data_IF_131543183845
#
_entry.id   IF_131543183845
#
_cell.length_a   1.000
_cell.length_b   1.000
_cell.length_c   1.000
_cell.angle_alpha   90.00
_cell.angle_beta   90.00
_cell.angle_gamma   90.00
#
_symmetry.space_group_name_H-M   'P 1'
#
loop_
_entity.id
_entity.type
_entity.pdbx_description
1 polymer ?
#
# COMPACT_ATOMS: atom_id res chain seq x y z
N UNK A 1 42.69 -9.15 -0.14
CA UNK A 1 43.01 -7.81 -0.13
C UNK A 1 43.65 -6.91 -1.05
N UNK A 2 42.33 -6.84 -1.65
CA UNK A 2 43.10 -5.70 -2.96
C UNK A 2 42.22 -4.76 -3.05
N UNK A 3 41.91 -3.53 -2.20
CA UNK A 3 41.63 -2.18 -2.48
C UNK A 3 41.60 -1.35 -4.10
N UNK A 4 41.24 -0.38 -3.96
CA UNK A 4 40.93 0.85 -5.13
C UNK A 4 41.35 0.65 -6.48
N UNK A 5 40.14 0.81 -6.99
CA UNK A 5 40.31 1.46 -8.63
C UNK A 5 39.22 1.42 -9.27
N UNK A 6 38.05 2.04 -8.64
CA UNK A 6 36.55 2.51 -9.34
C UNK A 6 36.29 3.75 -8.66
N UNK A 7 36.20 4.60 -9.13
CA UNK A 7 36.08 6.32 -8.49
C UNK A 7 36.87 7.03 -9.50
N UNK A 8 36.10 7.10 -10.39
CA UNK A 8 35.71 8.46 -11.64
C UNK A 8 35.30 7.94 -13.27
N UNK A 9 33.96 8.10 -13.44
CA UNK A 9 33.48 7.90 -14.68
C UNK A 9 32.10 8.98 -14.83
N UNK A 10 31.15 9.58 -13.76
CA UNK A 10 30.06 9.91 -13.74
C UNK A 10 29.90 11.69 -12.98
N UNK A 11 30.80 12.46 -13.74
CA UNK A 11 30.40 13.93 -13.73
C UNK A 11 30.25 14.76 -15.51
N UNK A 12 29.48 14.97 -15.48
CA UNK A 12 28.93 16.10 -17.23
C UNK A 12 27.77 15.49 -17.39
N UNK A 13 26.55 15.75 -17.37
CA UNK A 13 25.75 16.90 -18.02
C UNK A 13 24.81 17.19 -16.99
N UNK A 14 24.96 18.51 -16.62
CA UNK A 14 23.75 19.24 -16.14
C UNK A 14 23.51 20.12 -17.39
N UNK A 15 22.27 19.98 -17.89
CA UNK A 15 21.48 21.36 -18.45
C UNK A 15 20.24 21.45 -18.08
N UNK A 16 20.42 22.85 -17.78
CA UNK A 16 19.65 23.67 -16.97
C UNK A 16 17.85 23.83 -18.09
N UNK A 17 17.09 23.33 -17.26
CA UNK A 17 15.79 23.66 -18.00
C UNK A 17 15.54 24.86 -16.96
N UNK A 18 14.64 25.99 -17.90
CA UNK A 18 14.01 27.03 -17.06
C UNK A 18 12.50 27.00 -17.04
N UNK A 19 11.88 27.12 -15.95
CA UNK A 19 10.49 27.27 -15.58
C UNK A 19 9.70 27.93 -16.41
N UNK A 20 8.98 27.73 -17.13
CA UNK A 20 7.64 28.44 -17.36
C UNK A 20 6.53 28.76 -16.78
N UNK A 21 6.29 29.74 -16.02
CA UNK A 21 5.59 30.17 -15.79
C UNK A 21 3.64 30.09 -16.23
N UNK A 22 3.17 29.34 -15.84
CA UNK A 22 1.72 29.77 -16.50
C UNK A 22 0.68 30.05 -15.01
N UNK A 23 -0.14 30.56 -14.92
CA UNK A 23 -0.97 31.21 -14.16
C UNK A 23 -2.00 29.77 -14.50
N UNK A 24 -3.00 29.41 -14.01
CA UNK A 24 -4.08 28.54 -14.15
C UNK A 24 -4.75 29.23 -12.23
N UNK A 25 -5.54 30.12 -12.61
CA UNK A 25 -6.99 30.28 -11.39
C UNK A 25 -8.35 29.40 -11.54
N UNK A 26 -9.43 29.29 -10.63
CA UNK A 26 -10.37 29.08 -10.50
C UNK A 26 -10.33 27.40 -10.11
N UNK A 27 -11.39 27.29 -9.20
CA UNK A 27 -12.02 27.55 -8.15
C UNK A 27 -12.74 26.65 -7.37
N UNK A 28 -13.86 26.88 -6.13
CA UNK A 28 -14.02 25.82 -5.09
C UNK A 28 -15.11 25.23 -5.41
N UNK A 29 -15.80 24.39 -4.69
CA UNK A 29 -16.83 23.64 -4.19
C UNK A 29 -16.89 22.40 -3.87
N UNK A 30 -16.60 22.17 -2.26
CA UNK A 30 -17.96 21.56 -1.07
C UNK A 30 -18.80 20.50 -1.66
N UNK A 31 -18.56 19.83 -0.97
CA UNK A 31 -19.70 19.22 0.12
C UNK A 31 -20.00 17.33 -0.33
N UNK A 32 -20.69 16.35 -0.03
CA UNK A 32 -20.07 16.09 1.28
C UNK A 32 -20.42 14.68 1.44
N UNK A 33 -20.50 13.73 2.32
CA UNK A 33 -21.03 12.25 2.95
C UNK A 33 -21.87 11.26 2.15
N UNK A 34 -21.48 10.37 2.38
CA UNK A 34 -22.15 8.71 2.78
C UNK A 34 -21.42 7.66 3.07
N UNK A 35 -21.65 6.90 4.41
CA UNK A 35 -21.07 5.70 4.62
C UNK A 35 -21.95 4.86 3.57
N UNK A 36 -21.24 3.31 2.74
CA UNK A 36 -21.67 2.01 2.72
C UNK A 36 -20.87 0.98 3.39
N UNK A 37 -20.95 -0.26 3.81
CA UNK A 37 -19.90 -0.82 4.92
C UNK A 37 -20.30 -2.01 3.18
N UNK A 38 -18.66 -2.90 3.25
CA UNK A 38 -19.27 -3.93 3.21
C UNK A 38 -17.03 -4.59 2.97
N UNK A 39 -17.89 -5.85 3.74
CA UNK A 39 -16.29 -6.69 3.54
C UNK A 39 -15.68 -6.98 2.49
N UNK A 40 -14.53 -6.82 2.62
CA UNK A 40 -13.56 -7.72 1.30
C UNK A 40 -12.20 -7.58 1.17
N UNK A 41 -11.40 -8.28 1.41
CA UNK A 41 -10.02 -8.37 0.64
C UNK A 41 -9.12 -6.98 0.19
N UNK A 42 -8.12 -7.39 0.73
CA UNK A 42 -6.91 -6.03 0.63
C UNK A 42 -6.89 -5.46 -0.92
N UNK A 43 -7.54 -3.67 -0.44
CA UNK A 43 -7.59 -3.49 -1.69
C UNK A 43 -6.56 -2.30 -1.10
N UNK A 44 -5.25 -2.13 -2.26
CA UNK A 44 -4.66 -0.87 -2.17
C UNK A 44 -5.31 0.27 -2.42
N UNK A 45 -5.15 1.63 -1.43
CA UNK A 45 -5.59 2.66 -1.52
C UNK A 45 -4.58 3.35 -2.24
N UNK A 46 -5.13 3.85 -3.37
CA UNK A 46 -4.12 5.41 -3.77
C UNK A 46 -4.97 6.44 -4.04
N UNK A 47 -3.61 7.66 -3.58
CA UNK A 47 -4.80 8.83 -3.75
C UNK A 47 -3.83 9.69 -5.19
N UNK A 48 -4.69 10.00 -6.32
CA UNK A 48 -4.32 11.06 -6.72
C UNK A 48 -5.47 11.92 -7.40
N UNK A 49 -5.18 12.94 -7.17
CA UNK A 49 -6.02 14.18 -6.73
C UNK A 49 -6.68 14.20 -8.34
N UNK A 50 -7.73 13.80 -8.50
CA UNK A 50 -8.37 13.96 -9.66
C UNK A 50 -8.23 12.83 -10.59
N UNK A 51 -8.83 12.14 -11.55
CA UNK A 51 -8.72 10.75 -12.24
C UNK A 51 -8.55 10.77 -13.77
N UNK A 52 -6.99 11.28 -14.42
CA UNK A 52 -7.17 10.59 -16.01
C UNK A 52 -7.14 9.06 -15.79
N UNK A 53 -8.10 9.05 -16.56
CA UNK A 53 -8.56 7.23 -16.43
C UNK A 53 -7.02 6.57 -17.10
N UNK A 54 -5.70 7.66 -18.04
CA UNK A 54 -4.57 6.62 -18.40
C UNK A 54 -3.65 6.95 -17.51
N UNK A 55 -4.06 7.56 -16.37
CA UNK A 55 -3.51 7.33 -15.00
C UNK A 55 -3.84 6.59 -13.89
N UNK A 56 -4.82 6.45 -14.03
CA UNK A 56 -5.32 4.98 -13.21
C UNK A 56 -5.08 3.63 -13.32
N UNK A 57 -4.86 3.29 -14.95
CA UNK A 57 -5.38 2.82 -15.97
C UNK A 57 -3.49 2.02 -15.42
N UNK A 58 -2.43 3.11 -15.28
CA UNK A 58 -0.94 2.72 -14.80
C UNK A 58 -0.84 2.52 -13.80
N UNK A 59 -1.41 3.16 -12.50
CA UNK A 59 -1.43 2.91 -11.37
C UNK A 59 -2.48 1.30 -11.05
N UNK A 60 -2.91 0.95 -11.55
CA UNK A 60 -3.70 -0.30 -11.31
C UNK A 60 -2.72 -1.65 -12.18
N UNK A 61 -2.11 -1.46 -13.36
CA UNK A 61 -1.13 -1.89 -13.74
C UNK A 61 0.09 -2.45 -12.85
N UNK A 62 0.73 -1.25 -12.36
CA UNK A 62 1.90 -1.12 -11.54
C UNK A 62 1.46 -2.00 -10.90
N UNK A 63 0.14 -1.94 -9.69
CA UNK A 63 -0.39 -2.25 -8.35
C UNK A 63 -0.28 -4.21 -8.72
N UNK A 64 -1.34 -4.19 -9.94
CA UNK A 64 -0.90 -5.92 -10.04
C UNK A 64 0.26 -6.67 -10.58
N UNK A 65 1.27 -6.18 -11.18
CA UNK A 65 2.76 -6.43 -11.00
C UNK A 65 3.19 -6.67 -9.48
N UNK A 66 3.01 -5.59 -8.72
CA UNK A 66 3.56 -5.69 -7.82
C UNK A 66 2.72 -6.62 -6.76
N UNK A 67 1.65 -7.38 -6.94
CA UNK A 67 0.58 -7.62 -5.99
C UNK A 67 0.98 -9.13 -6.26
N UNK A 68 0.64 -9.50 -7.36
CA UNK A 68 0.35 -10.52 -7.72
C UNK A 68 1.58 -11.29 -8.61
N UNK A 69 2.46 -10.43 -9.17
CA UNK A 69 4.07 -10.84 -10.09
C UNK A 69 4.01 -11.27 -11.61
N UNK A 70 2.66 -10.62 -11.98
CA UNK A 70 2.06 -11.34 -13.29
C UNK A 70 2.40 -9.71 -13.57
N UNK A 71 2.85 -9.80 -15.33
CA UNK A 71 2.87 -8.37 -16.00
C UNK A 71 1.71 -8.39 -17.05
N UNK A 72 0.84 -7.14 -17.07
CA UNK A 72 0.05 -6.55 -17.67
C UNK A 72 0.37 -6.33 -19.16
N UNK A 73 -0.67 -6.79 -20.14
CA UNK A 73 -0.14 -6.09 -21.59
C UNK A 73 -0.69 -5.17 -21.61
N UNK A 74 -2.32 -5.22 -20.87
CA UNK A 74 -3.16 -4.03 -21.70
C UNK A 74 -4.35 -3.82 -20.37
N UNK A 75 -4.63 -2.85 -19.66
CA UNK A 75 -5.74 -2.66 -19.46
C UNK A 75 -6.75 -1.51 -20.36
N UNK A 76 -8.15 -2.14 -19.90
CA UNK A 76 -9.36 -1.99 -20.46
C UNK A 76 -10.62 -1.27 -19.24
N UNK A 77 -10.25 0.19 -18.63
CA UNK A 77 -10.97 0.63 -17.59
C UNK A 77 -12.69 0.97 -19.04
N UNK A 78 -13.66 1.19 -17.93
CA UNK A 78 -14.82 1.59 -18.75
C UNK A 78 -14.66 3.27 -18.77
N UNK A 79 -14.85 3.92 -20.10
CA UNK A 79 -14.53 5.42 -20.46
C UNK A 79 -15.34 6.44 -19.06
N UNK A 80 -14.80 7.32 -19.13
CA UNK A 80 -14.93 8.50 -18.61
C UNK A 80 -15.87 8.70 -17.37
N UNK A 81 -15.29 8.06 -16.67
CA UNK A 81 -16.68 7.98 -14.70
C UNK A 81 -16.24 9.64 -14.35
N UNK A 82 -17.90 9.89 -13.76
CA UNK A 82 -18.06 10.93 -13.10
C UNK A 82 -17.37 10.79 -11.27
N UNK A 83 -16.50 11.38 -10.94
CA UNK A 83 -15.76 11.36 -9.31
C UNK A 83 -17.19 11.51 -8.60
N UNK A 84 -17.50 10.33 -8.21
CA UNK A 84 -18.51 10.14 -6.97
C UNK A 84 -18.02 8.82 -6.09
N UNK A 85 -18.49 9.50 -4.75
CA UNK A 85 -18.02 8.41 -3.34
C UNK A 85 -18.47 7.40 -3.70
N UNK A 86 -17.74 6.14 -3.47
CA UNK A 86 -18.72 4.82 -3.53
C UNK A 86 -19.33 4.38 -4.78
N UNK A 87 -18.28 4.60 -6.03
CA UNK A 87 -18.84 4.51 -6.97
C UNK A 87 -18.01 3.40 -7.51
N UNK A 88 -18.07 2.18 -7.96
CA UNK A 88 -17.98 0.76 -8.22
C UNK A 88 -17.82 0.68 -9.36
N UNK A 89 -16.56 0.26 -10.38
CA UNK A 89 -16.55 -0.75 -11.56
C UNK A 89 -15.36 -1.36 -11.70
N UNK A 90 -15.54 -2.41 -12.52
CA UNK A 90 -14.74 -3.43 -13.25
C UNK A 90 -13.62 -2.88 -14.11
N UNK A 91 -12.51 -2.93 -14.11
CA UNK A 91 -11.09 -3.28 -15.02
C UNK A 91 -11.28 -3.77 -15.39
N UNK A 92 -10.61 -4.57 -16.37
CA UNK A 92 -10.21 -6.17 -17.38
C UNK A 92 -8.58 -5.61 -17.48
N UNK A 93 -7.93 -6.66 -16.80
CA UNK A 93 -6.32 -6.47 -17.43
C UNK A 93 -6.14 -7.36 -17.98
N UNK A 94 -5.53 -7.54 -19.30
CA UNK A 94 -4.73 -8.54 -20.17
C UNK A 94 -3.35 -9.16 -19.88
N UNK A 95 -2.81 -10.66 -19.17
CA UNK A 95 -1.85 -10.52 -18.83
C UNK A 95 -0.80 -10.44 -20.59
N UNK A 96 0.41 -10.79 -20.47
CA UNK A 96 1.57 -10.86 -21.23
C UNK A 96 0.92 -12.57 -21.84
N UNK A 97 0.32 -13.46 -21.58
CA UNK A 97 0.43 -14.84 -21.52
C UNK A 97 -1.06 -14.92 -21.79
N UNK A 98 -1.90 -13.85 -22.33
CA UNK A 98 -3.59 -13.94 -22.53
C UNK A 98 -4.33 -14.36 -21.79
N UNK A 99 -4.20 -14.08 -20.62
CA UNK A 99 -5.06 -14.37 -19.53
C UNK A 99 -5.90 -12.96 -19.07
N UNK A 100 -6.64 -13.22 -18.25
CA UNK A 100 -7.74 -12.19 -18.42
C UNK A 100 -8.42 -12.03 -17.06
N UNK A 101 -7.67 -10.88 -16.51
CA UNK A 101 -8.10 -10.68 -14.94
C UNK A 101 -9.63 -9.46 -14.57
N UNK A 102 -10.21 -9.99 -13.67
CA UNK A 102 -11.19 -8.54 -13.75
C UNK A 102 -10.63 -7.81 -12.41
N UNK A 103 -10.55 -6.44 -12.35
CA UNK A 103 -10.10 -5.66 -11.19
C UNK A 103 -11.23 -4.84 -10.72
N UNK A 104 -11.94 -4.75 -9.53
CA UNK A 104 -12.85 -4.06 -9.16
C UNK A 104 -12.02 -2.72 -8.28
N UNK A 105 -12.44 -1.76 -9.24
CA UNK A 105 -12.47 -0.55 -8.78
C UNK A 105 -13.21 0.14 -7.62
N UNK A 106 -13.02 0.72 -6.38
CA UNK A 106 -13.98 1.48 -5.58
C UNK A 106 -13.70 2.47 -5.14
N UNK A 107 -14.29 4.08 -5.72
CA UNK A 107 -13.90 5.42 -5.70
C UNK A 107 -13.85 5.77 -3.67
N UNK A 108 -13.43 5.94 -3.27
CA UNK A 108 -13.45 6.26 -1.66
C UNK A 108 -14.16 7.26 -1.25
N UNK A 109 -13.54 8.59 -2.14
CA UNK A 109 -14.19 9.87 -2.37
C UNK A 109 -14.19 10.61 -3.47
N UNK A 110 -14.98 11.80 -3.30
CA UNK A 110 -15.04 12.84 -4.06
C UNK A 110 -13.76 13.70 -4.77
N UNK A 111 -12.53 13.31 -4.03
CA UNK A 111 -10.79 13.84 -4.15
C UNK A 111 -10.58 12.71 -5.22
N UNK A 112 -11.18 11.40 -5.68
CA UNK A 112 -10.48 10.60 -6.89
C UNK A 112 -9.08 9.53 -5.85
N UNK A 113 -9.98 9.53 -4.50
CA UNK A 113 -9.08 7.98 -4.16
C UNK A 113 -9.54 6.87 -4.29
N UNK A 114 -9.45 6.06 -4.57
CA UNK A 114 -10.06 4.50 -4.62
C UNK A 114 -9.33 3.39 -3.82
N UNK A 115 -9.80 2.59 -3.74
CA UNK A 115 -9.58 1.27 -3.71
C UNK A 115 -9.41 0.28 -5.20
N UNK A 116 -8.68 -0.76 -5.12
CA UNK A 116 -9.09 -1.85 -5.75
C UNK A 116 -8.30 -2.94 -5.23
N UNK A 117 -9.16 -4.37 -6.21
CA UNK A 117 -9.17 -5.60 -5.90
C UNK A 117 -9.07 -6.48 -7.07
N UNK A 118 -8.60 -7.44 -7.49
CA UNK A 118 -8.08 -8.30 -8.33
C UNK A 118 -9.19 -9.55 -7.88
N UNK A 119 -10.81 -9.37 -7.95
CA UNK A 119 -11.16 -10.78 -8.78
C UNK A 119 -10.75 -12.04 -9.12
N UNK A 120 -10.65 -12.93 -8.30
CA UNK A 120 -10.06 -14.30 -9.24
C UNK A 120 -9.93 -14.50 -10.35
N UNK A 121 -8.96 -14.52 -11.00
CA UNK A 121 -8.44 -14.94 -12.66
C UNK A 121 -9.01 -16.35 -12.51
N UNK A 122 -10.43 -16.31 -13.71
CA UNK A 122 -10.92 -17.75 -13.82
C UNK A 122 -10.43 -17.84 -15.35
N UNK A 123 -9.68 -18.93 -15.22
CA UNK A 123 -9.02 -19.25 -16.77
C UNK A 123 -9.94 -19.74 -17.95
N UNK A 124 -10.24 -18.74 -19.00
CA UNK A 124 -10.31 -19.05 -20.24
C UNK A 124 -12.48 -19.72 -19.47
N UNK A 125 -13.35 -18.63 -19.73
CA UNK A 125 -14.32 -19.13 -20.70
C UNK A 125 -14.78 -17.64 -20.69
N UNK A 126 -14.55 -17.40 -22.36
CA UNK A 126 -15.02 -16.32 -23.00
C UNK A 126 -16.76 -16.67 -22.98
N UNK A 127 -17.42 -14.90 -22.82
CA UNK A 127 -18.67 -14.95 -22.47
C UNK A 127 -19.48 -15.50 -23.98
N UNK A 128 -20.02 -16.30 -24.06
CA UNK A 128 -21.11 -17.03 -25.45
C UNK A 128 -22.05 -16.20 -24.64
N UNK A 129 -22.64 -14.98 -25.42
CA UNK A 129 -23.94 -14.20 -25.61
C UNK A 129 -24.43 -15.76 -26.28
N UNK A 130 -25.60 -16.09 -26.23
CA UNK A 130 -26.64 -16.60 -26.87
C UNK A 130 -27.85 -16.66 -25.53
N UNK A 131 -29.07 -16.56 -26.15
CA UNK A 131 -30.47 -16.87 -25.61
C UNK A 131 -30.98 -18.21 -26.06
N UNK A 132 -31.80 -19.05 -24.67
CA UNK A 132 -33.08 -20.01 -25.20
C UNK A 132 -32.23 -21.15 -24.56
N UNK A 133 -32.81 -21.55 -23.64
CA UNK A 133 -34.17 -22.22 -23.34
C UNK A 133 -34.41 -22.95 -22.24
N UNK A 134 -35.91 -23.24 -22.18
CA UNK A 134 -36.89 -22.89 -21.20
C UNK A 134 -37.23 -23.53 -19.93
N UNK A 135 -38.05 -23.53 -18.76
CA UNK A 135 -38.62 -23.66 -17.78
C UNK A 135 -38.66 -25.30 -17.77
N UNK A 136 -38.17 -26.33 -16.56
CA UNK A 136 -38.86 -27.04 -16.11
C UNK A 136 -39.02 -26.88 -14.32
N UNK A 137 -40.40 -26.80 -14.26
CA UNK A 137 -41.15 -26.96 -13.24
C UNK A 137 -40.78 -28.29 -12.44
N UNK A 138 -40.27 -27.79 -11.40
CA UNK A 138 -41.02 -29.25 -10.20
C UNK A 138 -41.11 -28.01 -8.73
N UNK A 139 -42.66 -28.83 -8.73
CA UNK A 139 -43.41 -28.30 -7.46
C UNK A 139 -42.53 -29.98 -6.27
N UNK A 140 -42.08 -29.40 -5.22
CA UNK A 140 -43.03 -30.00 -3.54
C UNK A 140 -42.28 -29.40 -2.95
N UNK A 141 -42.55 -28.90 -1.73
CA UNK A 141 -43.46 -28.65 -1.10
C UNK A 141 -43.23 -29.62 0.32
N UNK A 142 -43.25 -29.42 1.33
CA UNK A 142 -43.48 -29.76 2.86
C UNK A 142 -42.10 -30.46 3.64
N UNK A 143 -41.58 -30.05 4.41
CA UNK A 143 -41.95 -29.85 5.83
C UNK A 143 -41.45 -29.24 7.01
N UNK A 144 -42.81 -28.98 7.82
CA UNK A 144 -42.70 -27.77 8.73
C UNK A 144 -41.92 -28.65 10.23
N UNK A 145 -41.57 -27.61 11.40
CA UNK A 145 -41.30 -27.87 12.59
C UNK A 145 -40.09 -27.18 12.59
N UNK A 146 -39.27 -25.80 13.25
CA UNK A 146 -39.60 -25.23 14.68
C UNK A 146 -39.13 -25.03 15.82
N UNK A 147 -38.62 -24.19 16.23
CA UNK A 147 -37.69 -24.08 17.85
C UNK A 147 -36.23 -24.26 17.43
N UNK A 148 -35.11 -23.26 17.97
CA UNK A 148 -34.95 -23.15 19.06
C UNK A 148 -34.36 -21.61 18.92
N UNK A 149 -34.65 -20.38 19.42
CA UNK A 149 -34.50 -19.37 19.78
C UNK A 149 -32.63 -19.40 20.95
N UNK A 150 -31.74 -19.06 20.27
CA UNK A 150 -30.85 -18.00 21.18
C UNK A 150 -30.48 -16.86 20.54
N UNK A 151 -30.96 -15.76 21.48
CA UNK A 151 -30.31 -14.44 21.46
C UNK A 151 -28.58 -14.72 22.27
N UNK A 152 -27.85 -14.34 21.16
CA UNK A 152 -25.95 -14.12 21.97
C UNK A 152 -25.69 -12.48 21.33
N UNK A 153 -25.79 -11.40 21.97
CA UNK A 153 -25.45 -10.41 21.66
C UNK A 153 -24.49 -10.13 21.17
N UNK A 154 -24.35 -10.10 19.70
CA UNK A 154 -23.15 -9.26 18.61
C UNK A 154 -22.31 -8.14 19.06
N UNK A 155 -21.38 -8.30 19.93
CA UNK A 155 -20.54 -7.60 19.91
C UNK A 155 -20.03 -6.64 18.43
N UNK A 156 -20.40 -5.65 18.12
CA UNK A 156 -20.32 -4.87 17.13
C UNK A 156 -18.64 -4.75 16.78
N UNK A 157 -18.12 -5.25 16.29
CA UNK A 157 -16.63 -4.72 16.02
C UNK A 157 -16.22 -4.89 14.08
N UNK A 158 -16.88 -4.23 13.42
CA UNK A 158 -16.12 -3.43 11.95
C UNK A 158 -16.00 -2.41 11.57
N UNK A 159 -15.50 -1.29 12.50
CA UNK A 159 -15.54 0.24 11.76
C UNK A 159 -13.80 0.63 11.94
N UNK A 160 -13.00 0.74 10.94
CA UNK A 160 -11.70 0.69 11.07
C UNK A 160 -11.92 1.98 12.02
N UNK A 161 -11.67 2.46 12.83
CA UNK A 161 -11.24 4.13 13.42
C UNK A 161 -10.95 4.95 12.64
N UNK A 162 -11.62 5.87 12.03
CA UNK A 162 -11.68 7.28 11.60
C UNK A 162 -10.50 7.63 12.86
N UNK A 163 -9.59 7.67 12.85
CA UNK A 163 -8.80 8.05 14.22
C UNK A 163 -8.79 9.82 13.28
N UNK A 164 -9.91 10.52 14.00
CA UNK A 164 -10.04 11.83 14.30
C UNK A 164 -9.19 11.82 15.68
N UNK A 165 -7.89 11.57 15.12
CA UNK A 165 -6.58 12.03 16.77
C UNK A 165 -6.96 13.28 16.56
N UNK A 166 -7.86 14.13 17.62
CA UNK A 166 -7.82 15.27 17.80
C UNK A 166 -6.89 15.62 18.91
N UNK A 167 -5.54 16.31 19.18
CA UNK A 167 -4.93 16.29 20.07
C UNK A 167 -5.69 17.55 20.92
N UNK A 168 -6.81 17.74 21.82
CA UNK A 168 -6.98 18.78 23.12
C UNK A 168 -5.68 19.71 22.80
N UNK A 169 -6.06 21.17 22.87
CA UNK A 169 -5.48 21.92 22.82
C UNK A 169 -5.43 23.09 23.72
N UNK A 170 -4.31 23.24 24.34
CA UNK A 170 -3.95 24.25 25.24
C UNK A 170 -3.50 25.70 24.70
N UNK A 171 -4.34 26.86 24.05
CA UNK A 171 -4.39 27.53 23.80
C UNK A 171 -3.47 28.03 22.66
N UNK A 172 -3.70 27.86 21.31
CA UNK A 172 -3.36 28.28 19.98
C UNK A 172 -2.08 26.95 19.46
N UNK A 173 -1.92 25.87 20.50
CA UNK A 173 -0.31 25.60 20.05
C UNK A 173 -0.93 23.97 19.73
N UNK A 174 -0.26 23.45 19.01
CA UNK A 174 -0.43 22.17 18.73
C UNK A 174 -0.06 21.22 20.10
N UNK A 175 -1.13 20.56 20.44
CA UNK A 175 -0.54 19.40 22.32
C UNK A 175 0.62 18.58 21.50
N UNK A 176 1.74 18.73 21.38
CA UNK A 176 3.24 17.78 21.10
C UNK A 176 2.72 16.66 21.52
N UNK A 177 2.85 16.59 23.37
CA UNK A 177 2.37 15.34 23.97
C UNK A 177 2.03 14.13 23.25
N UNK A 178 0.36 14.62 23.10
CA UNK A 178 -0.64 13.82 22.46
C UNK A 178 -0.56 13.23 20.92
N UNK A 179 0.07 14.12 20.23
CA UNK A 179 1.07 14.02 19.09
C UNK A 179 1.54 12.98 18.76
N UNK A 180 2.84 13.23 19.68
CA UNK A 180 3.56 11.79 20.15
C UNK A 180 3.40 10.47 20.32
N UNK A 181 2.79 10.89 21.33
CA UNK A 181 1.72 9.01 21.98
C UNK A 181 1.05 8.43 20.37
N UNK A 182 0.01 9.43 19.85
CA UNK A 182 -0.68 8.37 18.98
C UNK A 182 0.49 8.14 17.60
N UNK A 183 1.31 9.02 16.92
CA UNK A 183 2.29 8.37 16.06
C UNK A 183 3.12 7.36 16.37
N UNK A 184 3.44 7.36 17.72
CA UNK A 184 4.07 5.94 18.61
C UNK A 184 3.39 4.99 18.28
N UNK A 185 2.22 5.38 18.79
CA UNK A 185 1.04 4.22 19.13
C UNK A 185 0.59 3.40 17.59
N UNK A 186 0.23 4.21 16.90
CA UNK A 186 0.26 4.33 15.39
C UNK A 186 1.28 3.36 14.61
N UNK A 187 2.39 3.48 14.58
CA UNK A 187 3.30 2.78 13.94
C UNK A 187 3.58 1.40 14.42
N UNK A 188 3.39 1.33 16.10
CA UNK A 188 3.60 0.01 16.78
C UNK A 188 2.10 -0.68 16.03
N UNK A 189 1.40 0.01 15.83
CA UNK A 189 0.20 -0.94 15.79
C UNK A 189 0.55 -1.41 14.38
N UNK A 190 0.64 -0.75 12.86
CA UNK A 190 0.85 -0.70 11.69
C UNK A 190 1.85 -1.13 11.37
N UNK A 191 3.08 -1.40 11.76
CA UNK A 191 4.33 -2.26 11.49
C UNK A 191 4.33 -3.24 12.74
N UNK A 192 4.23 -3.25 13.89
CA UNK A 192 4.75 -3.95 15.01
C UNK A 192 5.91 -3.85 15.52
N UNK A 193 6.65 -2.45 14.66
CA UNK A 193 7.79 -2.09 15.57
C UNK A 193 7.80 -1.32 16.48
N UNK A 194 9.06 -0.91 17.73
CA UNK A 194 9.01 -1.14 18.84
C UNK A 194 9.57 0.79 18.90
N UNK A 195 8.94 1.61 19.08
CA UNK A 195 9.24 2.93 19.02
C UNK A 195 9.80 3.08 20.62
N UNK A 196 11.04 3.92 20.99
CA UNK A 196 11.32 4.22 22.14
C UNK A 196 11.27 6.00 22.17
N UNK A 197 10.92 6.29 21.45
CA UNK A 197 10.17 7.69 21.44
C UNK A 197 10.49 8.36 19.90
N UNK A 198 9.34 9.86 20.11
CA UNK A 198 9.49 10.36 18.92
C UNK A 198 9.32 12.27 19.47
N UNK A 199 10.61 12.52 18.19
CA UNK A 199 10.82 13.43 18.40
C UNK A 199 10.08 15.04 17.67
N UNK A 200 9.03 15.71 17.66
CA UNK A 200 8.41 16.20 16.96
C UNK A 200 8.90 18.24 17.30
N UNK A 201 8.80 18.91 16.79
CA UNK A 201 8.77 20.03 16.80
C UNK A 201 7.74 21.28 17.51
N UNK A 202 7.69 21.90 18.28
CA UNK A 202 6.23 22.64 18.92
C UNK A 202 5.98 24.13 17.58
N UNK A 203 4.77 23.25 17.16
CA UNK A 203 3.78 23.92 15.98
C UNK A 203 2.44 25.13 16.91
N UNK A 204 2.31 25.79 16.04
CA UNK A 204 1.29 26.68 16.34
C UNK A 204 0.10 25.91 15.71
N UNK A 205 -0.77 25.73 16.31
CA UNK A 205 -2.29 25.23 15.37
C UNK A 205 -2.40 26.37 13.89
N UNK A 206 -2.34 25.64 12.97
CA UNK A 206 -2.65 26.27 11.60
C UNK A 206 -2.70 25.75 10.34
N UNK A 207 -3.76 25.36 9.82
CA UNK A 207 -4.35 24.41 8.73
C UNK A 207 -3.58 24.70 7.55
N UNK A 208 -3.52 23.47 7.47
CA UNK A 208 -2.16 22.95 5.80
C UNK A 208 -0.72 23.12 6.50
N UNK A 209 -0.51 23.84 7.78
CA UNK A 209 0.65 23.47 8.32
C UNK A 209 1.51 22.05 8.49
N UNK A 210 2.95 22.10 7.71
CA UNK A 210 3.68 20.66 7.67
C UNK A 210 4.84 20.84 8.04
N UNK A 211 5.16 19.95 8.93
CA UNK A 211 6.44 19.59 9.43
C UNK A 211 6.72 18.36 9.40
N UNK A 212 7.83 17.87 10.04
CA UNK A 212 8.48 16.72 10.12
C UNK A 212 8.59 16.39 11.87
N UNK A 213 8.33 15.12 12.42
CA UNK A 213 8.77 14.40 13.43
C UNK A 213 10.13 13.25 13.13
N UNK A 214 10.52 12.78 14.09
CA UNK A 214 11.20 11.65 14.05
C UNK A 214 10.92 10.84 15.44
N UNK A 215 10.79 9.37 14.44
CA UNK A 215 10.73 8.48 15.62
C UNK A 215 12.05 7.84 15.85
N UNK A 216 12.27 7.22 17.00
CA UNK A 216 13.39 6.82 17.41
C UNK A 216 13.37 5.22 17.43
N UNK A 217 14.08 4.21 17.37
CA UNK A 217 13.24 2.94 17.75
C UNK A 217 14.49 1.88 18.31
N UNK A 218 14.62 0.56 17.92
CA UNK A 218 16.05 -0.10 18.81
C UNK A 218 17.15 0.04 17.66
N UNK A 219 18.14 -0.37 18.44
CA UNK A 219 19.59 -0.46 17.37
C UNK A 219 19.60 0.93 16.66
N UNK A 220 19.53 2.21 17.19
CA UNK A 220 19.53 3.12 16.73
C UNK A 220 18.47 3.33 15.26
N UNK A 221 17.85 2.58 14.92
CA UNK A 221 16.92 2.82 14.09
C UNK A 221 15.77 4.66 13.93
N UNK A 222 15.02 5.13 12.83
CA UNK A 222 14.97 6.09 12.78
C UNK A 222 13.67 6.13 11.85
N UNK A 223 12.54 6.29 11.79
CA UNK A 223 11.53 6.87 10.78
C UNK A 223 11.32 8.31 11.05
N UNK A 224 11.36 8.76 9.78
CA UNK A 224 10.70 10.40 9.60
C UNK A 224 9.52 10.15 9.24
N UNK A 225 8.67 11.13 9.67
CA UNK A 225 6.79 10.98 10.00
C UNK A 225 6.61 12.54 9.40
N UNK A 226 6.25 12.60 8.28
CA UNK A 226 5.91 14.09 7.72
C UNK A 226 4.36 14.06 8.41
N UNK A 227 4.13 15.13 9.03
CA UNK A 227 2.54 15.47 9.79
C UNK A 227 2.18 17.30 9.11
N UNK A 228 0.62 16.79 8.49
CA UNK A 228 0.20 18.16 7.57
C UNK A 228 -1.11 18.21 9.01
N UNK A 229 -1.23 19.50 9.16
CA UNK A 229 -2.24 19.81 10.04
C UNK A 229 -3.73 19.96 9.24
N UNK A 230 -4.51 19.62 9.03
CA UNK A 230 -5.76 19.38 8.20
C UNK A 230 -6.88 20.31 8.52
N UNK A 231 -6.37 21.09 9.90
CA UNK A 231 -7.58 22.30 10.14
C UNK A 231 -7.02 22.98 11.64
N UNK A 232 -7.75 24.13 11.68
CA UNK A 232 -7.18 24.93 12.78
C UNK A 232 -7.95 24.27 14.53
N UNK A 233 -8.20 23.26 14.63
CA UNK A 233 -8.88 22.48 15.63
C UNK A 233 -7.48 21.60 15.94
N UNK A 234 -6.26 21.26 15.27
CA UNK A 234 -5.25 20.43 15.25
C UNK A 234 -5.37 19.02 15.48
N UNK A 235 -6.46 18.85 14.29
CA UNK A 235 -6.64 16.91 13.66
C UNK A 235 -5.20 17.34 12.79
N UNK A 236 -4.65 16.53 12.85
CA UNK A 236 -3.45 16.33 12.06
C UNK A 236 -3.61 14.39 11.27
N UNK A 237 -3.06 14.67 9.65
CA UNK A 237 -2.77 13.79 9.39
C UNK A 237 -1.30 13.42 8.91
N UNK A 238 -0.50 12.08 9.22
CA UNK A 238 0.46 11.77 9.15
C UNK A 238 0.76 10.59 8.22
N UNK A 239 2.28 10.54 7.64
CA UNK A 239 2.69 9.01 7.17
C UNK A 239 4.53 9.02 7.17
N UNK A 240 4.73 7.95 7.16
CA UNK A 240 6.11 7.31 6.86
C UNK A 240 6.86 8.06 5.94
N UNK A 241 7.30 9.13 5.55
CA UNK A 241 8.56 8.99 4.47
C UNK A 241 9.97 9.01 3.96
N UNK A 242 10.34 8.14 5.18
CA UNK A 242 11.87 7.56 5.24
C UNK A 242 11.68 6.63 6.72
N UNK A 243 13.10 6.11 6.55
CA UNK A 243 13.60 4.89 7.47
C UNK A 243 14.69 4.89 7.54
N UNK A 244 15.23 4.63 8.63
CA UNK A 244 16.91 4.19 8.74
C UNK A 244 16.87 2.68 9.17
N UNK A 245 17.79 2.12 8.75
CA UNK A 245 18.17 0.65 9.76
C UNK A 245 16.77 -0.23 9.79
N UNK A 246 16.01 0.07 8.73
CA UNK A 246 14.61 -0.43 8.63
C UNK A 246 14.66 -1.18 7.29
N UNK A 247 14.11 -3.07 7.23
CA UNK A 247 13.83 -3.47 6.36
C UNK A 247 12.67 -3.85 6.10
N UNK A 248 11.76 -3.42 4.82
CA UNK A 248 10.53 -4.05 4.65
C UNK A 248 10.80 -5.51 4.03
N UNK A 249 10.77 -6.54 4.76
CA UNK A 249 11.34 -7.58 4.53
C UNK A 249 10.26 -8.23 2.99
N UNK A 250 9.10 -7.94 3.07
CA UNK A 250 8.34 -8.76 1.81
C UNK A 250 8.72 -7.77 0.26
N UNK A 251 9.33 -6.39 0.41
CA UNK A 251 9.70 -5.66 -0.29
C UNK A 251 10.86 -6.37 -0.93
N UNK A 252 11.88 -6.66 0.35
CA UNK A 252 13.10 -7.46 -0.06
C UNK A 252 12.99 -9.04 -0.42
N UNK A 253 12.01 -9.71 -0.45
CA UNK A 253 11.64 -10.92 -1.04
C UNK A 253 11.31 -10.59 -2.64
N UNK A 254 10.68 -10.15 -2.59
CA UNK A 254 10.35 -9.97 -3.75
C UNK A 254 11.28 -9.30 -4.79
N UNK A 255 11.73 -8.49 -4.39
CA UNK A 255 13.09 -7.98 -5.04
C UNK A 255 14.10 -9.20 -5.49
N UNK A 256 14.43 -10.33 -4.82
CA UNK A 256 14.96 -11.61 -4.40
C UNK A 256 14.80 -12.38 -5.19
N UNK A 257 13.36 -12.95 -5.09
CA UNK A 257 12.65 -13.40 -6.41
C UNK A 257 13.12 -12.80 -7.40
N UNK A 258 12.95 -11.95 -8.22
CA UNK A 258 13.29 -11.20 -9.16
C UNK A 258 14.69 -11.28 -9.87
N UNK A 259 15.57 -10.72 -8.65
CA UNK A 259 17.11 -11.08 -9.00
C UNK A 259 17.43 -12.65 -9.27
N UNK A 260 16.95 -13.49 -8.31
CA UNK A 260 16.97 -14.79 -8.20
C UNK A 260 17.15 -15.41 -9.87
N UNK A 261 15.51 -15.35 -10.62
CA UNK A 261 15.19 -15.91 -11.32
C UNK A 261 16.17 -15.06 -12.84
N UNK A 262 16.19 -14.11 -12.79
CA UNK A 262 17.49 -12.83 -13.58
C UNK A 262 18.46 -13.58 -14.37
N UNK A 263 19.24 -13.89 -12.43
CA UNK A 263 20.71 -13.91 -12.67
C UNK A 263 21.02 -15.92 -12.77
N UNK A 264 19.77 -16.75 -12.43
CA UNK A 264 20.11 -18.16 -12.28
C UNK A 264 18.64 -18.53 -13.05
N UNK A 265 18.01 -18.05 -13.98
CA UNK A 265 17.06 -18.66 -14.17
C UNK A 265 16.22 -19.82 -13.43
N UNK A 266 16.32 -19.72 -12.44
CA UNK A 266 15.29 -20.07 -10.96
C UNK A 266 14.27 -19.47 -11.01
N UNK A 267 12.92 -20.38 -11.17
CA UNK A 267 11.93 -19.35 -10.12
C UNK A 267 11.53 -20.12 -9.06
N UNK A 268 11.00 -19.10 -7.97
CA UNK A 268 10.91 -19.86 -6.38
C UNK A 268 9.85 -18.48 -5.99
N UNK A 269 9.87 -19.04 -4.21
CA UNK A 269 9.59 -17.97 -3.63
C UNK A 269 10.86 -18.25 -2.03
N UNK A 270 11.14 -16.55 -1.93
CA UNK A 270 12.03 -16.50 -0.97
C UNK A 270 11.22 -16.18 0.76
N UNK A 271 12.13 -16.72 1.85
CA UNK A 271 10.95 -16.69 2.72
C UNK A 271 12.49 -16.07 3.77
N UNK A 272 12.42 -14.98 4.20
CA UNK A 272 13.48 -13.71 4.76
C UNK A 272 13.00 -13.95 6.48
N UNK A 273 11.80 -14.49 7.14
CA UNK A 273 11.49 -14.85 8.18
C UNK A 273 10.98 -13.81 8.90
N UNK A 274 10.44 -13.94 9.68
CA UNK A 274 10.20 -12.91 10.85
C UNK A 274 9.27 -11.73 10.13
N UNK A 275 9.15 -10.87 11.38
CA UNK A 275 7.92 -9.53 10.45
C UNK A 275 8.50 -9.10 9.97
N UNK A 276 7.06 -8.67 8.99
CA UNK A 276 7.27 -7.37 8.10
C UNK A 276 8.26 -6.76 7.84
N UNK A 277 8.48 -6.17 9.28
CA UNK A 277 9.76 -5.39 9.23
C UNK A 277 10.78 -5.65 9.96
N UNK A 278 12.06 -5.61 9.39
CA UNK A 278 13.71 -6.23 9.92
C UNK A 278 14.31 -4.52 10.65
N UNK A 279 14.57 -4.88 11.81
CA UNK A 279 15.55 -3.49 12.56
C UNK A 279 17.14 -4.16 12.16
N UNK A 280 17.64 -3.72 11.14
CA UNK A 280 18.95 -3.95 10.72
C UNK A 280 19.99 -2.98 9.86
N UNK A 281 20.92 -2.83 10.40
CA UNK A 281 22.16 -1.77 9.98
C UNK A 281 23.32 -2.27 9.29
N UNK A 282 24.26 -1.10 8.78
CA UNK A 282 25.43 -1.89 7.60
C UNK A 282 26.11 -2.64 8.59
N UNK A 283 26.17 -3.59 7.42
CA UNK A 283 27.24 -4.87 8.11
C UNK A 283 26.04 -6.05 8.89
N UNK A 284 24.66 -6.02 9.18
CA UNK A 284 23.95 -6.79 9.70
C UNK A 284 23.80 -7.65 8.54
N UNK A 285 23.86 -9.22 9.11
CA UNK A 285 23.32 -10.30 7.94
C UNK A 285 22.31 -10.97 8.65
N UNK A 286 21.79 -11.37 8.00
CA UNK A 286 21.01 -12.95 8.13
C UNK A 286 20.48 -13.71 6.74
N UNK A 287 19.39 -14.69 7.31
CA UNK A 287 19.15 -15.72 5.86
C UNK A 287 18.01 -15.50 6.04
N UNK A 288 17.38 -16.01 4.50
CA UNK A 288 16.57 -16.29 3.79
C UNK A 288 16.35 -17.89 3.30
N UNK A 289 15.69 -18.17 3.36
CA UNK A 289 15.33 -19.67 2.65
C UNK A 289 14.46 -18.97 1.33
N UNK A 290 15.12 -20.53 0.14
CA UNK A 290 14.67 -20.19 -1.08
C UNK A 290 13.85 -21.50 -1.00
N UNK A 291 12.95 -21.42 -2.12
CA UNK A 291 12.42 -22.63 -2.97
C UNK A 291 12.05 -22.44 -3.73
N UNK A 292 12.80 -23.07 -4.90
CA UNK A 292 12.04 -23.52 -6.73
C UNK A 292 11.10 -24.10 -6.89
N UNK A 293 10.76 -23.58 -7.70
CA UNK A 293 9.32 -24.36 -8.68
C UNK A 293 9.40 -26.42 -8.49
N UNK A 294 10.78 -26.89 -8.32
CA UNK A 294 10.97 -28.09 -8.25
C UNK A 294 11.15 -28.78 -7.30
N UNK A 295 10.88 -28.05 -5.85
CA UNK A 295 10.75 -28.38 -4.80
C UNK A 295 12.27 -28.33 -3.60
N UNK A 296 13.30 -27.71 -4.84
CA UNK A 296 14.49 -27.44 -4.07
C UNK A 296 14.64 -26.12 -3.10
N UNK A 297 15.14 -26.80 -2.16
CA UNK A 297 15.30 -25.17 -1.17
C UNK A 297 17.00 -25.23 -1.31
N UNK A 298 17.32 -23.89 -1.21
CA UNK A 298 18.34 -23.05 -0.55
C UNK A 298 18.76 -21.85 0.64
N UNK A 299 19.29 -21.79 0.66
CA UNK A 299 19.97 -20.72 2.28
C UNK A 299 20.39 -19.49 1.49
N UNK A 300 19.69 -18.48 1.29
CA UNK A 300 20.50 -17.04 0.49
C UNK A 300 20.63 -15.95 2.11
N UNK A 301 22.19 -15.89 1.91
CA UNK A 301 22.66 -14.75 2.61
C UNK A 301 22.91 -13.59 2.27
N UNK A 302 22.14 -12.58 3.25
CA UNK A 302 21.69 -11.22 3.39
C UNK A 302 22.46 -10.38 4.17
N UNK A 303 23.33 -9.64 3.31
CA UNK A 303 24.06 -8.60 4.41
C UNK A 303 23.99 -7.21 3.90
N UNK A 304 23.25 -6.15 4.90
CA UNK A 304 23.03 -5.18 4.92
C UNK A 304 24.25 -3.95 4.56
N UNK A 305 24.07 -3.00 3.62
CA UNK A 305 25.57 -2.55 3.06
C UNK A 305 25.54 -1.01 3.89
N UNK A 306 23.85 -0.62 3.90
CA UNK A 306 24.05 0.66 4.41
C UNK A 306 22.95 0.74 5.20
N UNK A 307 22.98 2.23 5.72
CA UNK A 307 21.53 2.09 6.44
C UNK A 307 20.64 3.12 6.09
N UNK A 308 20.74 3.14 4.55
CA UNK A 308 19.06 3.34 3.79
C UNK A 308 18.79 2.06 3.17
N UNK A 309 19.06 0.85 4.01
CA UNK A 309 18.85 -0.32 3.48
C UNK A 309 18.95 -1.24 2.19
N UNK A 310 20.30 -0.24 1.20
CA UNK A 310 20.50 -1.26 0.38
C UNK A 310 21.50 -2.87 0.85
N UNK A 311 20.86 -3.63 0.41
CA UNK A 311 22.14 -5.11 0.69
C UNK A 311 22.75 -5.88 -0.19
N UNK A 312 23.53 -5.96 -0.26
CA UNK A 312 24.16 -7.65 -1.18
C UNK A 312 23.58 -9.19 -0.62
N UNK A 313 23.32 -9.80 -1.53
CA UNK A 313 23.53 -11.18 -1.55
C UNK A 313 23.98 -12.12 -1.81
N UNK A 314 24.23 -13.18 -1.45
CA UNK A 314 24.69 -14.24 -2.05
C UNK A 314 24.04 -15.90 -1.05
N UNK A 315 23.98 -16.89 -2.44
CA UNK A 315 24.06 -18.09 -2.32
C UNK A 315 24.73 -19.01 -1.41
N UNK A 316 24.10 -19.72 -0.09
CA UNK A 316 24.57 -20.42 0.51
C UNK A 316 25.02 -21.64 -0.20
#
# INVERSE_FOLDING_TARGET
MKIISFLNQWQIKSRAIAPMLTRIRAKAARSGVILITTAGLAACSFSVGGLPMGELEGLIQDGIEQQVGVKVDAMDCPANRDIEEGDVFACTATTVDGDVLTVTVTQTDDQGNFTWEVANAVPGELPSDSPDRPIATDNNSDDSSADDNNDDPVSDATTPPAQTNNPGNDGNTLNTGRLVEAIATGITQQTGLEVLSVDCPSRPIQAGDTFNCVANGQKDSTMTIAVVQEDDQGNINWEITGSTRILDLSVMEQQLVSQLTEQTGVSGVVDCGGDRYLVAGAGDSFECSGRDNNGNEGVILITVQDDEGNYQWEIN
#
